data_IF_354474460920
#
_entry.id   IF_354474460920
#
_cell.length_a   1.000
_cell.length_b   1.000
_cell.length_c   1.000
_cell.angle_alpha   90.00
_cell.angle_beta   90.00
_cell.angle_gamma   90.00
#
_symmetry.space_group_name_H-M   'P 1'
#
loop_
_entity.id
_entity.type
_entity.pdbx_description
1 polymer ?
#
# COMPACT_ATOMS: atom_id res chain seq x y z
N UNK A 1 -26.92 -24.06 -59.32
CA UNK A 1 -26.21 -24.43 -58.00
C UNK A 1 -26.72 -23.50 -57.37
N UNK A 2 -27.92 -24.11 -56.66
CA UNK A 2 -29.34 -22.82 -55.60
C UNK A 2 -28.20 -23.53 -53.98
N UNK A 3 -27.50 -22.59 -53.99
CA UNK A 3 -27.03 -22.55 -52.02
C UNK A 3 -28.38 -22.53 -51.19
N UNK A 4 -28.22 -23.84 -50.96
CA UNK A 4 -29.98 -24.11 -49.80
C UNK A 4 -29.63 -23.08 -48.85
N UNK A 5 -30.73 -22.14 -48.46
CA UNK A 5 -30.81 -20.89 -47.55
C UNK A 5 -30.90 -21.35 -46.42
N UNK A 6 -31.02 -23.26 -45.72
CA UNK A 6 -30.44 -23.69 -44.72
C UNK A 6 -28.80 -23.57 -44.64
N UNK A 7 -28.17 -23.73 -45.79
CA UNK A 7 -26.76 -23.44 -45.13
C UNK A 7 -26.28 -21.94 -44.76
N UNK A 8 -27.08 -20.68 -45.82
CA UNK A 8 -27.27 -19.74 -45.47
C UNK A 8 -27.20 -19.49 -44.17
N UNK A 9 -28.56 -19.36 -43.71
CA UNK A 9 -28.61 -19.19 -42.30
C UNK A 9 -27.82 -19.96 -40.95
N UNK A 10 -26.95 -21.22 -41.58
CA UNK A 10 -26.65 -21.97 -40.34
C UNK A 10 -25.05 -21.13 -40.66
N UNK A 11 -24.58 -20.57 -41.78
CA UNK A 11 -23.63 -19.54 -41.77
C UNK A 11 -23.54 -18.09 -40.91
N UNK A 12 -24.76 -17.68 -40.97
CA UNK A 12 -25.18 -16.33 -40.50
C UNK A 12 -24.99 -16.27 -38.80
N UNK A 13 -25.95 -17.65 -38.72
CA UNK A 13 -25.65 -17.84 -37.06
C UNK A 13 -24.71 -17.88 -36.59
N UNK A 14 -23.26 -19.05 -37.11
CA UNK A 14 -22.11 -19.23 -36.68
C UNK A 14 -21.43 -17.90 -36.61
N UNK A 15 -21.15 -17.40 -37.40
CA UNK A 15 -20.95 -15.86 -37.72
C UNK A 15 -20.97 -15.25 -36.51
N UNK A 16 -22.34 -14.62 -35.89
CA UNK A 16 -23.20 -13.85 -35.41
C UNK A 16 -22.57 -14.64 -34.25
N UNK A 17 -22.66 -15.60 -33.42
CA UNK A 17 -21.68 -16.62 -31.97
C UNK A 17 -20.34 -16.24 -32.08
N UNK A 18 -19.20 -16.38 -33.45
CA UNK A 18 -18.28 -15.89 -33.23
C UNK A 18 -17.88 -14.25 -33.24
N UNK A 19 -18.64 -13.82 -33.66
CA UNK A 19 -18.47 -12.03 -33.58
C UNK A 19 -19.09 -11.45 -32.28
N UNK A 20 -20.17 -12.52 -31.67
CA UNK A 20 -20.35 -12.19 -30.41
C UNK A 20 -19.75 -12.82 -29.33
N UNK A 21 -18.78 -13.51 -29.01
CA UNK A 21 -18.10 -14.37 -28.59
C UNK A 21 -16.35 -13.48 -28.66
N UNK A 22 -16.12 -12.77 -29.55
CA UNK A 22 -14.87 -12.12 -30.01
C UNK A 22 -15.31 -10.43 -29.03
N UNK A 23 -17.05 -10.32 -29.46
CA UNK A 23 -17.20 -8.87 -28.68
C UNK A 23 -17.08 -9.17 -27.18
N UNK A 24 -17.38 -9.96 -26.84
CA UNK A 24 -17.61 -10.31 -25.05
C UNK A 24 -16.70 -10.72 -24.72
N UNK A 25 -15.75 -11.16 -25.14
CA UNK A 25 -13.86 -11.44 -24.79
C UNK A 25 -13.13 -9.77 -24.42
N UNK A 26 -13.88 -9.42 -25.44
CA UNK A 26 -12.88 -7.76 -25.69
C UNK A 26 -13.84 -6.94 -24.83
N UNK A 27 -14.71 -7.13 -24.46
CA UNK A 27 -15.17 -6.08 -23.48
C UNK A 27 -14.73 -6.60 -22.17
N UNK A 28 -14.69 -7.76 -22.00
CA UNK A 28 -14.69 -8.26 -20.49
C UNK A 28 -13.02 -7.96 -20.31
N UNK A 29 -12.26 -7.80 -21.29
CA UNK A 29 -10.59 -8.02 -20.93
C UNK A 29 -10.46 -5.78 -21.02
N UNK A 30 -11.47 -5.44 -21.42
CA UNK A 30 -11.24 -3.84 -21.05
C UNK A 30 -11.83 -3.59 -19.52
N UNK A 31 -13.17 -4.34 -19.44
CA UNK A 31 -13.65 -3.91 -18.06
C UNK A 31 -12.43 -4.43 -16.91
N UNK A 32 -11.73 -5.36 -17.39
CA UNK A 32 -10.85 -6.21 -16.33
C UNK A 32 -9.30 -5.12 -15.77
N UNK A 33 -9.06 -4.50 -17.18
CA UNK A 33 -8.01 -3.40 -17.56
C UNK A 33 -8.37 -2.09 -16.88
N UNK A 34 -9.68 -2.05 -16.76
CA UNK A 34 -10.41 -0.60 -16.26
C UNK A 34 -10.02 -0.88 -14.72
N UNK A 35 -10.46 -1.76 -14.11
CA UNK A 35 -10.56 -2.46 -12.77
C UNK A 35 -9.11 -2.62 -12.19
N UNK A 36 -7.88 -3.45 -13.05
CA UNK A 36 -7.05 -3.07 -12.03
C UNK A 36 -6.00 -1.76 -12.45
N UNK A 37 -6.28 -1.00 -13.36
CA UNK A 37 -6.03 0.23 -13.46
C UNK A 37 -6.43 0.94 -12.69
N UNK A 38 -7.49 1.29 -12.08
CA UNK A 38 -8.43 1.81 -11.30
C UNK A 38 -7.67 1.05 -10.24
N UNK A 39 -7.36 -0.31 -9.54
CA UNK A 39 -6.97 -0.56 -8.23
C UNK A 39 -5.62 0.07 -7.95
N UNK A 40 -4.86 -0.21 -9.79
CA UNK A 40 -3.29 0.42 -9.23
C UNK A 40 -3.43 1.57 -8.56
N UNK A 41 -3.93 2.45 -9.53
CA UNK A 41 -4.32 3.93 -8.85
C UNK A 41 -4.40 4.12 -7.33
N UNK A 42 -4.87 3.44 -6.88
CA UNK A 42 -5.25 3.74 -5.44
C UNK A 42 -3.85 3.28 -4.56
N UNK A 43 -3.01 2.47 -4.95
CA UNK A 43 -1.51 2.50 -4.35
C UNK A 43 -0.38 2.70 -4.66
N UNK A 44 -0.73 4.37 -5.36
CA UNK A 44 0.22 4.69 -5.90
C UNK A 44 0.61 6.23 -4.71
N UNK A 45 1.48 6.30 -4.21
CA UNK A 45 1.47 7.32 -2.98
C UNK A 45 0.70 8.94 -3.49
N UNK A 46 0.54 9.52 -2.66
CA UNK A 46 -0.40 10.42 -2.84
C UNK A 46 0.36 11.86 -3.04
N UNK A 47 1.84 11.69 -2.52
CA UNK A 47 2.43 12.99 -2.14
C UNK A 47 3.71 12.50 -1.77
N UNK A 48 4.77 13.85 -1.41
CA UNK A 48 6.15 13.55 -1.15
C UNK A 48 6.50 13.11 0.44
N UNK A 49 7.12 11.83 0.72
CA UNK A 49 7.81 11.60 1.57
C UNK A 49 8.43 12.69 3.05
N UNK A 50 8.00 13.30 3.86
CA UNK A 50 8.16 14.18 5.03
C UNK A 50 9.01 13.39 6.39
N UNK A 51 10.08 14.58 6.63
CA UNK A 51 10.45 13.58 7.83
C UNK A 51 9.69 14.39 8.74
N UNK A 52 9.57 13.29 10.06
CA UNK A 52 8.67 13.95 11.18
C UNK A 52 9.37 13.57 12.30
N UNK A 53 9.11 13.97 13.80
CA UNK A 53 10.23 13.73 14.26
C UNK A 53 8.38 13.40 15.69
N UNK A 54 8.67 12.13 16.31
CA UNK A 54 7.61 11.09 17.39
C UNK A 54 8.51 10.94 18.90
N UNK A 55 7.64 10.74 19.75
CA UNK A 55 8.19 10.04 21.19
C UNK A 55 7.64 8.68 21.20
N UNK A 56 8.56 8.46 21.54
CA UNK A 56 8.33 6.59 21.56
C UNK A 56 6.90 6.59 23.18
N UNK A 57 5.78 5.88 23.07
CA UNK A 57 5.49 5.58 24.08
C UNK A 57 5.10 4.34 24.78
N UNK A 58 5.38 3.57 24.21
CA UNK A 58 6.36 1.90 24.42
C UNK A 58 6.78 1.13 23.86
N UNK A 59 7.34 0.51 23.73
CA UNK A 59 8.07 -0.80 22.75
C UNK A 59 7.62 -1.97 23.31
N UNK A 60 7.19 -2.70 22.74
CA UNK A 60 6.59 -4.46 22.32
C UNK A 60 7.63 -5.23 21.60
N UNK A 61 6.98 -6.14 21.25
CA UNK A 61 7.05 -7.34 20.17
C UNK A 61 5.34 -7.77 19.22
N UNK A 62 5.82 -8.25 17.85
CA UNK A 62 4.31 -7.96 17.52
C UNK A 62 5.17 -10.04 16.97
N UNK A 63 4.58 -10.94 17.42
CA UNK A 63 4.49 -11.99 16.47
C UNK A 63 3.70 -12.11 15.10
N UNK A 64 4.43 -13.03 13.96
CA UNK A 64 4.01 -13.19 12.75
C UNK A 64 4.60 -14.19 12.68
N UNK A 65 3.89 -14.94 11.62
CA UNK A 65 4.01 -16.15 11.16
C UNK A 65 5.85 -16.09 10.66
N UNK A 66 6.32 -15.46 10.27
CA UNK A 66 7.93 -15.33 9.75
C UNK A 66 8.88 -15.10 10.83
N UNK A 67 7.85 -15.08 11.90
CA UNK A 67 8.54 -14.58 13.53
C UNK A 67 8.56 -13.32 14.34
N UNK A 68 9.00 -13.22 15.44
CA UNK A 68 8.68 -11.70 16.46
C UNK A 68 9.21 -10.42 15.55
N UNK A 69 8.73 -9.79 15.21
CA UNK A 69 9.04 -8.17 14.84
C UNK A 69 8.95 -7.01 16.38
N UNK A 70 10.02 -6.20 16.68
CA UNK A 70 9.76 -5.24 17.25
C UNK A 70 8.83 -4.08 17.12
N UNK A 71 8.07 -4.12 17.56
CA UNK A 71 7.18 -2.45 17.50
C UNK A 71 7.40 -1.86 18.34
N UNK A 72 6.94 -0.53 18.01
CA UNK A 72 6.77 0.57 18.99
C UNK A 72 5.35 1.62 18.85
N UNK A 73 5.15 2.15 19.64
CA UNK A 73 3.69 2.97 19.28
C UNK A 73 4.84 4.32 20.04
N UNK A 74 4.41 5.55 19.42
CA UNK A 74 4.85 6.90 18.83
C UNK A 74 3.69 7.57 19.00
N UNK A 75 4.00 8.30 19.74
CA UNK A 75 3.53 9.49 19.97
C UNK A 75 3.61 10.68 18.90
N UNK A 76 2.88 11.42 17.58
CA UNK A 76 2.89 11.85 16.47
C UNK A 76 2.27 13.26 16.45
N UNK A 77 2.11 14.41 17.07
CA UNK A 77 1.17 15.45 16.88
C UNK A 77 0.12 14.74 17.85
N UNK A 78 0.83 14.64 18.77
CA UNK A 78 -0.40 14.05 19.72
C UNK A 78 -0.99 12.72 19.27
N UNK A 79 -0.88 11.78 18.43
CA UNK A 79 -1.87 10.44 18.34
C UNK A 79 -1.08 9.61 18.47
N UNK A 80 -1.08 8.65 18.94
CA UNK A 80 -0.38 7.70 19.25
C UNK A 80 -0.45 6.50 17.84
N UNK A 81 0.42 6.08 17.14
CA UNK A 81 0.34 5.74 15.93
C UNK A 81 1.76 4.57 16.13
N UNK A 82 1.41 2.93 15.81
CA UNK A 82 2.13 2.15 15.73
C UNK A 82 2.97 1.77 14.67
N UNK A 83 4.55 1.50 14.30
CA UNK A 83 5.56 1.91 13.67
C UNK A 83 6.03 0.50 14.11
N UNK A 84 6.78 -0.56 13.00
CA UNK A 84 7.62 -1.25 13.62
C UNK A 84 8.99 -1.19 13.18
N UNK A 85 9.58 -1.68 14.09
CA UNK A 85 11.20 -1.12 14.48
C UNK A 85 12.03 -1.95 14.01
N UNK A 86 13.25 -1.44 13.50
CA UNK A 86 14.40 -2.66 12.84
C UNK A 86 14.86 -3.05 13.98
N UNK A 87 14.82 -4.15 14.33
CA UNK A 87 15.73 -5.50 15.03
C UNK A 87 17.32 -4.42 15.78
N UNK A 88 17.67 -3.80 15.44
CA UNK A 88 19.49 -3.30 16.06
C UNK A 88 18.91 -2.13 16.55
N UNK A 89 17.84 -1.48 16.79
CA UNK A 89 17.78 0.19 17.36
C UNK A 89 17.19 0.00 18.65
N UNK A 90 18.84 0.28 19.84
CA UNK A 90 18.05 0.33 21.00
C UNK A 90 17.13 1.24 21.67
N UNK A 91 16.08 1.86 20.79
CA UNK A 91 15.12 2.52 20.76
C UNK A 91 14.33 2.10 22.47
N UNK A 92 13.89 3.14 23.53
CA UNK A 92 13.72 2.95 24.92
C UNK A 92 12.46 3.84 24.85
N UNK A 93 11.53 3.64 25.65
CA UNK A 93 9.98 4.54 26.00
C UNK A 93 10.80 5.74 26.88
N UNK A 94 10.11 7.11 25.97
CA UNK A 94 10.48 8.35 25.91
C UNK A 94 11.73 8.81 25.10
N UNK A 95 12.46 8.31 24.25
CA UNK A 95 13.22 8.65 23.15
C UNK A 95 12.23 9.21 21.92
N UNK A 96 13.24 10.33 21.61
CA UNK A 96 12.32 10.76 20.60
C UNK A 96 13.30 9.70 19.16
N UNK A 97 12.38 9.98 17.87
CA UNK A 97 12.66 9.17 16.61
C UNK A 97 11.66 9.99 15.56
N UNK A 98 13.24 9.52 14.84
CA UNK A 98 13.24 10.04 13.40
C UNK A 98 12.37 9.46 12.81
N UNK A 99 11.34 9.75 12.21
CA UNK A 99 9.95 9.52 11.11
C UNK A 99 9.94 9.69 10.04
N UNK A 100 9.67 9.08 8.49
CA UNK A 100 9.19 9.24 7.34
C UNK A 100 7.52 9.68 7.50
N UNK A 101 7.16 10.46 7.14
CA UNK A 101 5.40 10.31 6.74
C UNK A 101 5.29 9.84 5.10
N UNK A 102 4.94 9.32 4.84
CA UNK A 102 4.11 9.43 3.59
C UNK A 102 2.66 9.38 3.45
N UNK A 103 2.04 10.53 2.77
CA UNK A 103 0.74 10.75 2.32
C UNK A 103 0.67 9.18 1.42
N UNK A 104 -0.71 8.59 2.17
CA UNK A 104 -1.64 7.95 1.28
C UNK A 104 -2.77 8.27 0.81
N UNK A 105 -3.43 7.79 -0.32
CA UNK A 105 -4.80 8.31 -0.65
C UNK A 105 -6.21 8.26 0.59
N UNK A 106 -5.74 7.31 1.75
CA UNK A 106 -6.42 7.26 2.64
C UNK A 106 -5.64 7.59 4.12
N UNK A 107 -4.95 8.27 4.22
CA UNK A 107 -4.08 9.05 5.42
C UNK A 107 -2.64 9.24 5.23
N UNK A 108 -1.73 8.27 6.18
CA UNK A 108 -0.48 8.58 6.50
C UNK A 108 0.03 7.49 7.00
N UNK A 109 1.45 7.05 6.05
CA UNK A 109 2.04 5.46 6.60
C UNK A 109 3.26 6.44 7.80
N UNK A 110 3.59 5.96 8.38
CA UNK A 110 5.11 6.05 9.16
C UNK A 110 5.79 5.13 9.00
N UNK A 111 7.16 5.62 8.44
CA UNK A 111 8.44 4.55 8.49
C UNK A 111 9.41 5.05 8.91
N UNK A 112 10.07 4.51 9.52
CA UNK A 112 11.28 4.55 10.21
C UNK A 112 12.67 5.51 9.23
N UNK A 113 12.61 6.68 9.83
CA UNK A 113 14.16 7.45 9.10
C UNK A 113 15.71 6.48 8.49
N UNK A 114 15.56 6.19 7.40
CA UNK A 114 17.06 5.26 7.70
C UNK A 114 18.06 6.84 7.20
N UNK A 115 18.38 7.28 8.64
CA UNK A 115 19.47 8.14 8.89
C UNK A 115 20.17 8.57 10.15
N UNK A 116 21.11 8.42 10.71
CA UNK A 116 22.34 7.22 10.66
C UNK A 116 21.72 6.60 12.23
N UNK A 117 21.00 7.41 13.21
CA UNK A 117 20.50 7.15 14.33
C UNK A 117 19.00 7.13 14.61
N UNK A 118 18.03 6.50 14.11
CA UNK A 118 16.62 6.95 14.40
C UNK A 118 16.00 7.40 15.36
N UNK A 119 16.70 6.35 16.45
CA UNK A 119 16.78 6.80 17.84
C UNK A 119 17.41 8.09 18.37
N UNK A 120 17.51 9.17 18.33
CA UNK A 120 18.71 9.91 19.29
C UNK A 120 18.02 9.78 20.90
N UNK A 121 18.39 8.90 21.49
CA UNK A 121 18.94 9.49 23.26
C UNK A 121 18.76 10.93 23.57
N UNK A 122 17.49 11.62 23.92
CA UNK A 122 17.20 12.73 24.48
C UNK A 122 18.24 12.84 25.39
N UNK A 123 19.35 13.28 25.39
CA UNK A 123 19.91 14.27 26.58
C UNK A 123 18.83 15.07 26.77
N UNK A 124 18.72 15.19 28.15
CA UNK A 124 17.64 16.01 28.22
C UNK A 124 18.29 17.74 27.83
N UNK A 125 16.98 18.54 27.04
CA UNK A 125 17.51 20.00 26.77
C UNK A 125 17.30 20.53 27.81
N UNK A 126 19.06 21.04 28.91
CA UNK A 126 18.61 21.95 29.80
C UNK A 126 17.97 22.91 28.93
N UNK A 127 17.01 23.53 30.12
CA UNK A 127 16.56 24.96 29.79
C UNK A 127 17.66 25.72 29.75
N UNK A 128 17.96 26.87 28.72
CA UNK A 128 18.12 28.38 28.89
C UNK A 128 17.54 28.98 28.56
#
# INVERSE_FOLDING_TARGET
>A
MALSLSRLRFWLNYYRDEVGFVRAITAATGVILLITSGLLWLTYPAGPVRPVEGRIIAVGFMETDRGSRSTASVSVDGRPVRIQLPARYGCRKGDRIALKRRATRFGFSYGVGRNPKPCSMLTPFSQQ
#
